data_IF_268545304860
#
_entry.id   IF_268545304860
#
_cell.length_a   1.000
_cell.length_b   1.000
_cell.length_c   1.000
_cell.angle_alpha   90.00
_cell.angle_beta   90.00
_cell.angle_gamma   90.00
#
_symmetry.space_group_name_H-M   'P 1'
#
loop_
_entity.id
_entity.type
_entity.pdbx_description
1 polymer ?
#
# COMPACT_ATOMS: atom_id res chain seq x y z
N UNK A 1 -30.10 2.46 -7.81
CA UNK A 1 -29.47 2.75 -7.68
C UNK A 1 -28.95 2.91 -7.53
N UNK A 2 -28.78 2.85 -6.77
CA UNK A 2 -28.14 2.86 -6.41
C UNK A 2 -27.60 3.20 -6.39
N UNK A 3 -27.64 3.19 -6.42
CA UNK A 3 -26.64 3.57 -5.91
C UNK A 3 -26.42 3.56 -5.81
N UNK A 4 -26.08 3.93 -5.28
CA UNK A 4 -25.25 4.29 -4.89
C UNK A 4 -24.86 4.81 -4.61
N UNK A 5 -25.05 5.17 -4.41
CA UNK A 5 -24.62 6.26 -4.13
C UNK A 5 -23.34 6.89 -3.14
N UNK A 6 -23.47 7.22 -1.76
CA UNK A 6 -22.00 7.66 -1.00
C UNK A 6 -21.23 6.95 -0.89
N UNK A 7 -21.75 5.34 -0.71
CA UNK A 7 -20.68 3.98 -0.37
C UNK A 7 -19.26 4.06 -2.00
N UNK A 8 -20.09 4.82 -3.05
CA UNK A 8 -19.43 4.12 -4.32
C UNK A 8 -18.64 5.22 -3.99
N UNK A 9 -18.73 6.56 -4.00
CA UNK A 9 -17.52 7.73 -4.07
C UNK A 9 -16.52 7.49 -3.02
N UNK A 10 -16.64 6.68 -2.23
CA UNK A 10 -15.52 6.25 -1.20
C UNK A 10 -14.51 5.44 -2.18
N UNK A 11 -15.37 4.48 -2.75
CA UNK A 11 -14.31 3.02 -3.07
C UNK A 11 -13.62 4.19 -4.36
N UNK A 12 -14.34 4.66 -5.08
CA UNK A 12 -13.77 5.49 -6.47
C UNK A 12 -12.70 6.02 -6.23
N UNK A 13 -12.55 6.77 -4.70
CA UNK A 13 -11.27 7.40 -4.45
C UNK A 13 -10.02 6.12 -4.12
N UNK A 14 -10.33 5.13 -3.69
CA UNK A 14 -9.14 4.23 -3.60
C UNK A 14 -8.82 3.59 -4.54
N UNK A 15 -7.75 3.17 -4.78
CA UNK A 15 -7.40 2.26 -5.69
C UNK A 15 -6.18 1.32 -5.12
N UNK A 16 -5.85 0.35 -5.95
CA UNK A 16 -5.17 -0.53 -5.31
C UNK A 16 -3.95 -0.47 -6.32
N UNK A 17 -2.77 -0.97 -5.33
CA UNK A 17 -1.24 -0.66 -6.12
C UNK A 17 -0.66 -1.95 -5.94
N UNK A 18 -0.13 -2.60 -6.56
CA UNK A 18 1.49 -3.42 -5.97
C UNK A 18 2.34 -2.58 -5.43
N UNK A 19 2.89 -3.19 -4.82
CA UNK A 19 4.38 -1.97 -4.21
C UNK A 19 5.18 -2.71 -3.48
N UNK A 20 6.38 -2.04 -2.93
CA UNK A 20 7.27 -3.00 -2.32
C UNK A 20 7.32 -1.71 -1.42
N UNK A 21 7.19 -1.70 0.61
CA UNK A 21 6.93 -1.02 1.41
C UNK A 21 8.29 -1.58 2.13
N UNK A 22 8.83 -0.47 2.74
CA UNK A 22 9.78 -0.45 3.71
C UNK A 22 9.36 -0.18 4.94
N UNK A 23 10.11 -1.48 5.65
CA UNK A 23 9.72 -1.82 6.76
C UNK A 23 10.99 -1.82 7.92
N UNK A 24 11.95 -1.28 8.34
CA UNK A 24 12.62 -1.47 9.20
C UNK A 24 12.56 -2.02 10.23
N UNK A 25 11.28 -1.77 10.84
CA UNK A 25 11.11 -2.39 12.21
C UNK A 25 9.56 -3.47 12.30
N UNK A 26 8.70 -2.70 12.48
CA UNK A 26 7.35 -3.62 12.88
C UNK A 26 6.34 -3.19 11.81
N UNK A 27 5.82 -4.05 11.02
CA UNK A 27 4.98 -3.86 9.96
C UNK A 27 4.12 -3.14 10.44
N UNK A 28 3.06 -2.46 9.41
CA UNK A 28 2.17 -1.88 10.02
C UNK A 28 1.03 -1.63 9.29
N UNK A 29 0.07 -1.09 9.29
CA UNK A 29 -0.76 -0.73 8.33
C UNK A 29 -1.31 -0.03 7.37
N UNK A 30 -0.77 1.15 7.88
CA UNK A 30 -0.57 2.49 7.13
C UNK A 30 1.13 3.01 6.64
N UNK A 31 1.36 3.50 5.44
CA UNK A 31 2.61 3.84 5.23
C UNK A 31 2.77 4.84 4.38
N UNK A 32 3.54 6.08 4.96
CA UNK A 32 4.46 6.93 4.02
C UNK A 32 4.37 6.86 2.48
N UNK A 33 3.99 8.28 1.73
CA UNK A 33 4.58 7.55 0.39
C UNK A 33 6.11 7.52 0.18
N UNK A 34 6.86 7.93 0.85
CA UNK A 34 8.26 7.87 0.81
C UNK A 34 8.98 6.44 1.33
N UNK A 35 7.99 5.51 1.95
CA UNK A 35 8.54 3.85 2.28
C UNK A 35 7.75 3.26 0.99
N UNK A 36 7.18 3.83 -0.26
CA UNK A 36 6.80 2.99 -0.57
C UNK A 36 7.39 3.14 -2.51
N UNK A 37 7.46 2.02 -2.57
CA UNK A 37 7.85 2.31 -4.39
C UNK A 37 6.65 1.60 -4.86
N UNK A 38 5.87 2.10 -5.67
CA UNK A 38 4.85 1.59 -6.46
C UNK A 38 5.51 0.70 -7.78
N UNK A 39 4.81 -0.07 -8.03
CA UNK A 39 4.95 -1.06 -8.95
C UNK A 39 3.79 -1.52 -10.04
N UNK A 40 4.15 -1.91 -11.23
CA UNK A 40 3.20 -2.19 -12.12
C UNK A 40 2.52 -3.54 -11.86
N UNK A 41 2.52 -4.48 -11.38
CA UNK A 41 1.88 -5.86 -10.76
C UNK A 41 2.64 -6.33 -9.71
N UNK A 42 1.85 -7.75 -9.40
CA UNK A 42 2.17 -8.74 -8.69
C UNK A 42 3.43 -9.48 -8.60
N UNK A 43 3.55 -9.21 -10.12
CA UNK A 43 5.24 -10.02 -10.23
C UNK A 43 6.19 -9.46 -10.04
N UNK A 44 6.01 -7.68 -10.34
CA UNK A 44 7.00 -6.73 -10.39
C UNK A 44 7.13 -6.28 -8.61
N UNK A 45 6.19 -6.17 -8.36
CA UNK A 45 6.01 -5.72 -6.54
C UNK A 45 7.30 -7.22 -6.48
N UNK A 46 6.91 -8.67 -6.43
CA UNK A 46 7.93 -9.40 -6.15
C UNK A 46 9.15 -9.23 -7.06
N UNK A 47 9.48 -8.76 -7.63
CA UNK A 47 10.77 -8.71 -8.30
C UNK A 47 11.69 -7.61 -7.72
N UNK A 48 11.21 -6.57 -7.41
CA UNK A 48 11.48 -5.54 -6.87
C UNK A 48 11.76 -5.51 -5.11
N UNK A 49 10.99 -6.93 -4.35
CA UNK A 49 10.91 -6.71 -3.18
C UNK A 49 12.68 -6.66 -2.95
N UNK A 50 12.95 -6.69 -1.47
CA UNK A 50 14.16 -6.94 -1.31
C UNK A 50 14.45 -7.58 0.62
N UNK A 51 14.18 -8.79 0.77
CA UNK A 51 13.94 -8.74 2.12
C UNK A 51 14.81 -8.61 3.11
N UNK A 52 16.31 -8.85 2.65
CA UNK A 52 17.49 -8.29 3.46
C UNK A 52 17.47 -6.72 3.46
N UNK A 53 16.95 -6.23 2.48
CA UNK A 53 16.74 -4.82 3.00
C UNK A 53 15.87 -4.20 3.51
N UNK A 54 14.88 -4.78 3.80
CA UNK A 54 13.47 -4.86 4.53
C UNK A 54 12.38 -4.23 3.28
N UNK A 55 12.26 -4.33 2.49
CA UNK A 55 11.59 -4.04 1.34
C UNK A 55 10.98 -5.49 0.95
N UNK A 56 9.10 -4.91 1.71
CA UNK A 56 8.48 -6.24 1.44
C UNK A 56 7.17 -5.57 0.20
N UNK A 57 7.11 -6.58 -0.31
CA UNK A 57 5.78 -6.46 -1.57
C UNK A 57 4.55 -6.56 -0.94
N UNK A 58 3.87 -5.79 -1.46
CA UNK A 58 2.55 -5.34 -1.02
C UNK A 58 1.20 -5.33 -1.76
N UNK A 59 0.47 -5.63 -1.19
CA UNK A 59 -0.75 -4.95 -1.98
C UNK A 59 -1.50 -3.69 -1.39
N UNK A 60 -1.50 -2.53 -1.80
CA UNK A 60 -2.07 -1.15 -0.60
C UNK A 60 -2.94 -0.53 -1.71
N UNK A 61 -3.95 0.44 -1.18
CA UNK A 61 -4.76 1.25 -1.35
C UNK A 61 -4.58 2.62 -0.98
N UNK A 62 -4.74 3.79 -2.02
CA UNK A 62 -4.71 5.36 -1.59
C UNK A 62 -4.78 5.85 -2.80
N UNK A 63 -4.04 6.64 -3.08
CA UNK A 63 -3.42 7.72 -1.39
C UNK A 63 -4.46 8.53 -1.12
N UNK A 64 -4.06 8.67 0.20
CA UNK A 64 -4.87 9.18 1.19
C UNK A 64 -3.95 10.25 1.75
N UNK A 65 -4.76 11.52 1.96
CA UNK A 65 -3.94 12.34 2.53
C UNK A 65 -4.09 12.49 4.04
N UNK A 66 -3.35 12.71 4.63
CA UNK A 66 -3.36 12.57 6.40
C UNK A 66 -3.68 14.16 6.75
N UNK A 67 -4.25 14.13 7.92
CA UNK A 67 -5.01 15.89 8.85
C UNK A 67 -3.46 17.00 8.22
N UNK A 68 -1.96 15.97 8.75
CA UNK A 68 -0.77 17.11 8.51
C UNK A 68 -0.68 17.03 6.94
N UNK A 69 -1.45 16.48 5.59
CA UNK A 69 -0.99 17.07 4.69
C UNK A 69 0.20 15.85 4.39
N UNK A 70 0.02 14.38 4.75
CA UNK A 70 1.44 13.98 4.31
C UNK A 70 0.51 13.08 3.18
N UNK A 71 0.63 12.03 2.44
CA UNK A 71 0.47 11.46 1.79
C UNK A 71 0.67 9.89 2.53
N UNK A 72 -0.06 9.22 2.04
CA UNK A 72 -0.42 7.86 3.00
C UNK A 72 -1.17 6.43 2.00
N UNK A 73 -1.04 5.51 2.10
CA UNK A 73 -1.10 4.57 1.79
C UNK A 73 -1.34 3.64 3.08
N UNK A 74 -2.54 2.49 2.63
CA UNK A 74 -3.03 1.34 3.95
C UNK A 74 -2.74 0.24 3.30
N UNK A 75 -1.86 -0.89 3.93
CA UNK A 75 -2.48 -2.31 3.59
C UNK A 75 -3.55 -2.98 3.19
N UNK A 76 -3.72 -3.64 2.29
CA UNK A 76 -4.66 -4.14 1.79
C UNK A 76 -4.25 -5.50 2.32
N UNK A 77 -2.93 -6.20 1.61
CA UNK A 77 -2.17 -7.27 2.02
C UNK A 77 -1.00 -7.49 1.54
N UNK A 78 -0.17 -8.50 2.37
CA UNK A 78 1.11 -9.06 2.67
C UNK A 78 0.88 -9.86 1.17
N UNK A 79 2.16 -9.69 0.24
CA UNK A 79 2.58 -10.59 -0.52
C UNK A 79 3.34 -11.77 0.05
N UNK A 80 4.49 -11.08 0.36
CA UNK A 80 5.95 -11.38 1.40
C UNK A 80 5.24 -10.89 2.97
N UNK A 81 5.23 -11.64 3.87
CA UNK A 81 4.54 -10.99 5.12
C UNK A 81 5.53 -10.42 6.07
N UNK A 82 6.29 -9.06 6.61
CA UNK A 82 7.24 -9.55 7.25
C UNK A 82 7.42 -10.04 8.35
N UNK A 83 8.49 -10.53 8.88
CA UNK A 83 8.71 -11.61 9.82
C UNK A 83 9.14 -10.74 11.12
N UNK A 84 8.80 -10.60 11.71
CA UNK A 84 9.31 -9.62 12.82
C UNK A 84 8.00 -9.84 13.90
#
# INVERSE_FOLDING_TARGET
MVQIHGIDRQTKTQQLFYAVVYIPKRSRDRFQASCIQLCQDKEDALLKANIDKKWFPAQIYGPSKSSEGLIMYYLNQWLIEPNN
#
